data_IF_514927794672
#
_entry.id   IF_514927794672
#
_cell.length_a   1.000
_cell.length_b   1.000
_cell.length_c   1.000
_cell.angle_alpha   90.00
_cell.angle_beta   90.00
_cell.angle_gamma   90.00
#
_symmetry.space_group_name_H-M   'P 1'
#
loop_
_entity.id
_entity.type
_entity.pdbx_description
1 polymer ?
#
# COMPACT_ATOMS: atom_id res chain seq x y z
N UNK A 1 -23.69 28.69 15.90
CA UNK A 1 -22.82 27.85 16.89
C UNK A 1 -21.99 27.59 16.34
N UNK A 2 -20.53 27.53 16.10
CA UNK A 2 -18.77 26.91 15.46
C UNK A 2 -19.16 25.81 16.64
N UNK A 3 -19.19 24.76 15.81
CA UNK A 3 -18.68 23.47 16.47
C UNK A 3 -17.14 23.64 16.98
N UNK A 4 -16.82 23.99 18.24
CA UNK A 4 -15.34 23.62 18.48
C UNK A 4 -15.31 22.43 18.31
N UNK A 5 -14.23 22.47 17.14
CA UNK A 5 -13.67 21.08 17.02
C UNK A 5 -13.22 20.79 18.12
N UNK A 6 -13.34 19.43 18.62
CA UNK A 6 -12.87 18.50 19.93
C UNK A 6 -11.60 18.04 19.63
N UNK A 7 -10.36 18.66 19.13
CA UNK A 7 -9.01 18.87 19.01
C UNK A 7 -8.00 17.82 20.12
N UNK A 8 -8.00 17.41 20.44
CA UNK A 8 -7.50 16.21 21.58
C UNK A 8 -6.28 16.60 21.08
N UNK A 9 -5.23 16.75 22.01
CA UNK A 9 -3.52 16.84 22.11
C UNK A 9 -3.02 15.64 22.85
N UNK A 10 -2.07 14.57 22.37
CA UNK A 10 -1.00 13.92 22.83
C UNK A 10 0.50 13.95 22.74
N UNK A 11 0.77 13.25 23.46
CA UNK A 11 3.00 13.38 23.39
C UNK A 11 2.95 12.56 22.11
N UNK A 12 4.05 12.98 21.50
CA UNK A 12 4.21 12.08 20.89
C UNK A 12 5.17 10.82 20.99
N UNK A 13 4.69 9.72 21.07
CA UNK A 13 5.61 8.53 21.39
C UNK A 13 7.25 8.39 21.32
N UNK A 14 7.88 8.19 22.28
CA UNK A 14 9.34 8.19 22.32
C UNK A 14 9.49 9.64 21.68
N UNK A 15 8.98 10.83 21.98
CA UNK A 15 9.13 12.07 21.97
C UNK A 15 8.32 13.01 22.52
N UNK A 16 8.16 12.46 23.90
CA UNK A 16 7.01 13.12 24.95
C UNK A 16 7.35 14.72 25.72
N UNK A 17 8.44 14.72 25.67
CA UNK A 17 9.44 16.06 26.12
C UNK A 17 9.37 17.02 24.95
N UNK A 18 9.12 16.33 24.05
CA UNK A 18 9.79 17.36 22.56
C UNK A 18 8.55 17.68 21.70
N UNK A 19 7.45 16.91 21.45
CA UNK A 19 6.36 17.14 21.02
C UNK A 19 5.18 16.69 21.09
N UNK A 20 4.03 17.12 20.70
CA UNK A 20 2.64 16.79 21.00
C UNK A 20 2.13 16.72 19.28
N UNK A 21 1.66 15.30 19.42
CA UNK A 21 0.22 15.51 18.33
C UNK A 21 -1.01 15.64 18.44
N UNK A 22 -1.90 16.33 17.66
CA UNK A 22 -3.31 16.09 17.75
C UNK A 22 -4.06 15.05 17.09
N UNK A 23 -5.48 14.89 17.53
CA UNK A 23 -6.45 14.71 16.62
C UNK A 23 -6.59 14.43 15.12
N UNK A 24 -5.93 15.44 14.88
CA UNK A 24 -6.37 16.44 13.63
C UNK A 24 -5.57 16.64 12.93
N UNK A 25 -3.82 15.77 13.23
CA UNK A 25 -2.66 15.87 12.85
C UNK A 25 -1.64 16.93 12.77
N UNK A 26 -2.04 18.08 13.53
CA UNK A 26 -1.15 18.76 13.78
C UNK A 26 0.29 18.50 14.95
N UNK A 27 1.42 19.00 14.38
CA UNK A 27 2.45 18.42 15.36
C UNK A 27 2.98 20.37 16.33
N UNK A 28 2.98 19.66 17.29
CA UNK A 28 3.30 20.67 18.45
C UNK A 28 4.73 20.60 18.87
N UNK A 29 5.70 22.09 19.26
CA UNK A 29 6.47 21.47 19.69
C UNK A 29 6.73 22.43 20.63
N UNK A 30 7.18 21.57 21.73
CA UNK A 30 7.21 21.80 23.42
C UNK A 30 8.20 23.48 23.04
N UNK A 31 9.49 22.65 22.72
CA UNK A 31 10.54 23.63 22.61
C UNK A 31 10.48 24.99 22.12
N UNK A 32 9.76 25.44 21.15
CA UNK A 32 9.57 26.81 20.16
C UNK A 32 8.10 27.30 20.79
N UNK A 33 6.89 26.40 21.49
CA UNK A 33 5.81 26.49 21.64
C UNK A 33 5.27 27.27 20.63
N UNK A 34 5.27 26.23 18.93
CA UNK A 34 4.79 26.50 17.81
C UNK A 34 4.36 25.15 17.22
N UNK A 35 3.34 25.69 16.49
CA UNK A 35 2.74 24.41 15.38
C UNK A 35 3.62 24.03 14.39
N UNK A 36 4.43 23.05 14.02
CA UNK A 36 5.43 23.01 13.02
C UNK A 36 4.53 23.02 11.74
N UNK A 37 5.31 23.68 10.74
CA UNK A 37 5.35 23.49 9.24
C UNK A 37 5.53 22.10 9.06
N UNK A 38 4.53 21.53 7.94
CA UNK A 38 4.01 20.21 7.50
C UNK A 38 4.75 19.91 5.75
N UNK A 39 5.42 19.01 5.42
CA UNK A 39 5.84 19.37 4.21
C UNK A 39 5.21 17.86 4.02
N UNK A 40 5.05 17.95 2.69
CA UNK A 40 5.07 16.74 1.85
C UNK A 40 6.29 15.90 1.38
N UNK A 41 6.66 14.67 2.24
CA UNK A 41 7.37 14.06 1.63
C UNK A 41 7.57 12.72 1.03
N UNK A 42 8.59 11.92 0.24
CA UNK A 42 8.36 10.86 -0.09
C UNK A 42 6.64 10.75 -1.11
N UNK A 43 6.22 9.71 -1.36
CA UNK A 43 5.16 9.30 -1.78
C UNK A 43 3.97 10.28 -1.28
N UNK A 44 3.69 11.51 -1.67
CA UNK A 44 2.82 12.38 -0.89
C UNK A 44 2.63 12.45 0.42
N UNK A 45 3.32 12.14 1.62
CA UNK A 45 2.66 11.97 3.38
C UNK A 45 3.16 13.04 3.64
N UNK A 46 2.14 14.00 4.46
CA UNK A 46 2.72 15.02 5.07
C UNK A 46 3.74 14.54 6.39
N UNK A 47 4.72 15.33 6.11
CA UNK A 47 5.74 15.41 7.69
C UNK A 47 6.13 16.35 8.08
N UNK A 48 6.57 16.48 9.44
CA UNK A 48 7.65 17.58 9.77
C UNK A 48 9.26 16.90 9.93
N UNK A 49 9.94 17.49 8.94
CA UNK A 49 11.13 17.63 9.49
C UNK A 49 11.96 18.49 10.70
N UNK A 50 12.36 17.76 11.27
CA UNK A 50 13.09 18.45 12.53
C UNK A 50 14.70 18.37 12.56
N UNK A 51 15.21 19.40 13.56
CA UNK A 51 16.55 18.72 14.46
C UNK A 51 16.35 17.96 15.62
N UNK A 52 17.12 17.19 16.18
CA UNK A 52 16.88 16.77 17.57
C UNK A 52 18.88 16.97 18.20
N UNK A 53 19.09 17.75 19.24
CA UNK A 53 20.04 18.10 19.79
C UNK A 53 20.84 19.41 19.05
N UNK A 54 20.04 20.54 19.07
CA UNK A 54 20.94 21.90 18.54
C UNK A 54 20.94 21.39 16.91
N UNK A 55 21.89 22.70 16.52
CA UNK A 55 22.41 23.38 15.01
C UNK A 55 23.55 21.39 14.84
N UNK A 56 23.92 21.25 15.10
CA UNK A 56 24.83 19.92 14.61
C UNK A 56 24.14 18.59 15.22
N UNK A 57 22.96 18.75 15.56
CA UNK A 57 21.92 17.21 15.85
C UNK A 57 21.68 16.63 15.04
N UNK A 58 21.04 15.17 15.16
CA UNK A 58 20.37 14.84 13.86
C UNK A 58 18.78 14.64 13.40
N UNK A 59 18.68 14.87 11.92
CA UNK A 59 17.36 15.06 11.18
C UNK A 59 16.53 13.94 12.13
N UNK A 60 15.45 14.73 12.50
CA UNK A 60 13.59 13.72 12.85
C UNK A 60 13.32 13.97 11.48
N UNK A 61 12.61 12.58 10.78
CA UNK A 61 11.51 13.29 9.99
C UNK A 61 10.12 12.35 10.74
N UNK A 62 9.17 13.43 11.55
CA UNK A 62 7.81 12.55 11.89
C UNK A 62 6.91 12.74 10.59
N UNK A 63 6.48 11.02 10.22
CA UNK A 63 5.35 11.31 9.19
C UNK A 63 4.07 11.30 10.24
N UNK A 64 3.21 12.02 9.71
CA UNK A 64 2.36 12.60 10.67
C UNK A 64 0.64 11.57 10.73
N UNK A 65 0.87 10.89 9.68
CA UNK A 65 -0.56 9.77 10.09
C UNK A 65 0.01 8.69 11.28
N UNK A 66 1.61 8.17 10.95
CA UNK A 66 1.89 7.26 12.17
C UNK A 66 2.05 8.21 13.53
N UNK A 67 2.35 9.10 13.18
CA UNK A 67 2.78 9.74 15.08
C UNK A 67 1.05 10.07 15.44
N UNK A 68 -0.05 10.25 14.69
CA UNK A 68 -1.56 10.10 15.33
C UNK A 68 -1.94 8.82 15.41
N UNK A 69 -1.56 7.67 14.92
CA UNK A 69 -1.79 6.38 14.92
C UNK A 69 -1.57 5.84 16.21
N UNK A 70 0.36 6.09 16.16
CA UNK A 70 0.85 5.94 17.52
C UNK A 70 -0.01 6.41 18.64
N UNK A 71 -0.57 7.56 18.92
CA UNK A 71 -0.94 8.47 19.65
C UNK A 71 -2.48 7.56 20.32
N UNK A 72 -2.97 7.57 19.03
CA UNK A 72 -4.89 7.78 19.72
C UNK A 72 -5.60 6.07 19.32
N UNK A 73 -4.52 5.60 18.19
CA UNK A 73 -4.84 4.15 17.89
C UNK A 73 -4.37 2.69 18.44
N UNK A 74 -5.06 2.48 19.24
CA UNK A 74 -4.78 0.55 19.61
C UNK A 74 -4.04 -0.26 18.72
N UNK A 75 -2.99 -0.72 19.01
CA UNK A 75 -2.86 -1.43 17.94
C UNK A 75 -1.88 -2.78 18.58
N UNK A 76 -3.04 -3.44 19.04
CA UNK A 76 -2.69 -4.72 19.60
C UNK A 76 -2.06 -5.94 19.32
N UNK A 77 -2.22 -5.98 17.85
CA UNK A 77 -1.48 -6.50 16.99
C UNK A 77 -0.52 -6.78 16.32
N UNK A 78 0.06 -5.24 16.44
CA UNK A 78 1.50 -4.56 16.01
C UNK A 78 1.33 -4.23 14.46
N UNK A 79 0.39 -4.47 14.07
CA UNK A 79 0.28 -3.63 12.55
C UNK A 79 1.23 -3.17 12.06
N UNK A 80 1.79 -3.57 10.58
CA UNK A 80 2.63 -2.90 10.10
C UNK A 80 3.10 -1.34 9.48
N UNK A 81 1.42 -0.76 9.08
CA UNK A 81 0.93 0.05 8.11
C UNK A 81 -0.12 0.90 8.75
N UNK A 82 0.10 2.09 8.42
CA UNK A 82 -1.50 3.34 8.60
C UNK A 82 -1.91 3.12 7.20
N UNK A 83 -3.12 2.85 7.23
CA UNK A 83 -4.19 3.22 5.62
C UNK A 83 -5.01 4.44 6.10
N UNK A 84 -5.32 5.39 5.11
CA UNK A 84 -6.11 6.84 5.25
C UNK A 84 -7.49 6.07 4.70
N UNK A 85 -8.41 6.12 5.49
CA UNK A 85 -9.83 4.95 4.63
C UNK A 85 -10.37 6.42 3.60
N UNK A 86 -10.73 7.29 3.07
CA UNK A 86 -10.73 7.72 2.35
C UNK A 86 -9.55 7.71 1.00
N UNK A 87 -8.14 7.39 1.83
CA UNK A 87 -7.54 7.39 0.43
C UNK A 87 -6.40 8.54 0.02
N UNK A 88 -6.87 9.94 0.84
CA UNK A 88 -6.21 11.18 1.10
C UNK A 88 -5.55 11.19 1.88
N UNK A 89 -4.16 11.15 1.50
CA UNK A 89 -2.57 11.04 2.26
C UNK A 89 -2.59 12.35 3.20
N UNK A 90 -2.80 13.44 2.33
CA UNK A 90 -3.53 15.02 3.77
C UNK A 90 -4.57 14.61 4.85
N UNK A 91 -5.23 14.22 4.83
CA UNK A 91 -6.23 13.40 5.77
C UNK A 91 -6.03 12.73 6.63
N UNK A 92 -4.88 13.60 7.77
CA UNK A 92 -4.17 12.63 8.79
C UNK A 92 -5.87 12.98 10.19
N UNK A 93 -6.68 12.98 10.39
CA UNK A 93 -7.38 13.27 11.26
C UNK A 93 -7.78 11.31 11.49
N UNK A 94 -6.97 11.22 13.15
CA UNK A 94 -7.61 9.90 13.74
C UNK A 94 -9.13 9.12 13.30
N UNK A 95 -9.87 9.98 13.04
CA UNK A 95 -11.15 8.77 12.33
C UNK A 95 -11.16 8.44 11.21
N UNK A 96 -10.28 8.95 10.28
CA UNK A 96 -9.56 8.47 8.77
C UNK A 96 -8.30 7.53 8.90
N UNK A 97 -8.02 7.47 9.89
CA UNK A 97 -6.76 6.74 9.95
C UNK A 97 -7.15 4.89 10.67
N UNK A 98 -6.00 4.17 10.14
CA UNK A 98 -6.39 3.17 11.03
C UNK A 98 -4.97 1.91 10.42
N UNK A 99 -4.68 1.02 11.84
CA UNK A 99 -4.05 0.29 11.54
C UNK A 99 -4.39 -1.21 10.42
N UNK A 100 -3.09 -1.22 9.61
CA UNK A 100 -3.08 -2.42 8.66
C UNK A 100 -2.50 -3.35 8.23
N UNK A 101 -2.63 -4.80 7.90
CA UNK A 101 -1.24 -5.48 7.15
C UNK A 101 -1.16 -4.95 5.75
N UNK A 102 0.35 -5.00 4.87
CA UNK A 102 0.61 -4.51 3.74
C UNK A 102 -0.25 -5.21 2.92
N UNK A 103 -1.00 -6.47 3.05
CA UNK A 103 -2.22 -6.94 1.83
C UNK A 103 -3.44 -6.43 2.06
N UNK A 104 -3.44 -5.50 3.20
CA UNK A 104 -5.10 -4.98 3.76
C UNK A 104 -5.19 -3.73 2.73
N UNK A 105 -3.56 -2.79 3.04
CA UNK A 105 -3.19 -1.72 2.67
C UNK A 105 -3.32 -1.76 1.10
N UNK A 106 -2.54 -2.56 0.54
CA UNK A 106 -2.95 -2.58 -1.39
C UNK A 106 -4.11 -3.06 -1.58
N UNK A 107 -4.82 -4.38 -0.99
CA UNK A 107 -6.33 -4.01 -1.73
C UNK A 107 -7.21 -3.06 -1.02
N UNK A 108 -7.08 -2.11 -0.33
CA UNK A 108 -7.60 -0.82 -0.17
C UNK A 108 -7.44 0.03 -1.31
N UNK A 109 -6.14 -0.14 -2.11
CA UNK A 109 -5.69 1.27 -2.98
C UNK A 109 -6.04 0.70 -4.60
N UNK A 110 -6.07 -0.64 -4.43
CA UNK A 110 -6.74 -1.65 -5.44
C UNK A 110 -8.39 -1.30 -5.74
N UNK A 111 -9.16 -1.32 -4.84
CA UNK A 111 -10.35 -0.85 -4.35
C UNK A 111 -10.94 0.25 -4.89
N UNK A 112 -10.24 1.00 -4.60
CA UNK A 112 -10.57 2.38 -4.51
C UNK A 112 -10.06 3.15 -5.47
N UNK A 113 -9.19 2.44 -6.35
CA UNK A 113 -8.74 3.04 -7.85
C UNK A 113 -7.38 3.84 -7.62
N UNK A 114 -6.80 3.68 -6.18
CA UNK A 114 -5.32 4.39 -5.57
C UNK A 114 -3.98 3.90 -6.20
N UNK A 115 -4.53 2.90 -6.90
CA UNK A 115 -3.13 1.66 -7.52
C UNK A 115 -2.99 2.14 -8.90
N UNK A 116 -2.07 2.39 -9.09
CA UNK A 116 -1.84 1.98 -10.77
C UNK A 116 -1.51 0.77 -11.00
N UNK A 117 -1.31 0.07 -10.14
CA UNK A 117 -1.11 -1.69 -9.84
C UNK A 117 -2.25 -2.57 -10.70
N UNK A 118 -3.60 -2.02 -10.41
CA UNK A 118 -5.13 -2.11 -10.41
C UNK A 118 -4.98 -1.99 -12.73
N UNK A 119 -4.89 -1.14 -12.82
CA UNK A 119 -5.05 -0.48 -14.25
C UNK A 119 -3.53 -1.22 -15.06
N UNK A 120 -2.28 -1.21 -14.13
CA UNK A 120 -1.06 -2.38 -14.92
C UNK A 120 -1.41 -3.97 -14.97
N UNK A 121 -2.43 -4.42 -14.35
CA UNK A 121 -3.36 -5.77 -13.95
C UNK A 121 -4.13 -5.71 -15.23
N UNK A 122 -5.36 -4.85 -15.18
CA UNK A 122 -5.96 -4.79 -16.42
C UNK A 122 -5.67 -4.84 -17.56
N UNK A 123 -4.67 -3.98 -17.70
CA UNK A 123 -3.81 -4.06 -19.14
C UNK A 123 -3.18 -5.57 -19.16
N UNK A 124 -2.18 -5.92 -18.36
CA UNK A 124 -1.65 -6.90 -18.32
C UNK A 124 -2.84 -8.46 -18.86
N UNK A 125 -4.14 -7.93 -18.35
CA UNK A 125 -5.16 -9.39 -18.69
C UNK A 125 -6.05 -9.09 -20.48
N UNK A 126 -5.71 -7.29 -20.82
CA UNK A 126 -6.20 -7.31 -22.03
C UNK A 126 -4.83 -7.70 -23.25
N UNK A 127 -3.45 -8.05 -22.64
CA UNK A 127 -2.59 -8.07 -23.59
C UNK A 127 -2.42 -9.37 -23.79
N UNK A 128 -2.80 -10.55 -23.08
CA UNK A 128 -2.44 -11.54 -23.01
C UNK A 128 -3.07 -12.56 -24.30
N UNK A 129 -2.32 -13.14 -25.00
CA UNK A 129 -2.71 -13.72 -26.26
C UNK A 129 -3.08 -15.03 -26.23
N UNK A 130 -3.79 -15.53 -24.68
CA UNK A 130 -4.92 -16.46 -24.45
C UNK A 130 -6.07 -16.35 -24.23
N UNK A 131 -7.23 -16.99 -23.90
CA UNK A 131 -8.07 -16.74 -23.43
C UNK A 131 -8.14 -17.38 -22.05
N UNK A 132 -9.06 -17.02 -21.19
CA UNK A 132 -9.01 -18.17 -20.06
C UNK A 132 -9.48 -19.10 -20.52
N UNK A 133 -10.40 -19.52 -21.32
CA UNK A 133 -10.82 -20.95 -21.76
C UNK A 133 -10.00 -21.63 -22.83
N UNK A 134 -8.76 -20.85 -23.55
CA UNK A 134 -7.61 -21.58 -23.77
C UNK A 134 -6.82 -21.63 -23.08
N UNK A 135 -6.48 -21.39 -21.75
CA UNK A 135 -5.82 -21.93 -20.72
C UNK A 135 -5.66 -23.19 -20.08
N UNK A 136 -7.25 -23.17 -19.71
CA UNK A 136 -7.93 -24.19 -19.46
C UNK A 136 -7.83 -25.35 -20.29
N UNK A 137 -7.99 -25.38 -21.31
CA UNK A 137 -8.07 -26.14 -21.90
C UNK A 137 -6.58 -26.59 -22.06
N UNK A 138 -5.52 -25.91 -22.00
CA UNK A 138 -3.98 -26.35 -21.99
C UNK A 138 -3.67 -26.73 -20.96
N UNK A 139 -4.22 -26.27 -19.47
CA UNK A 139 -3.96 -27.52 -18.47
C UNK A 139 -4.82 -28.83 -18.12
N UNK A 140 -6.21 -28.94 -18.53
CA UNK A 140 -6.86 -30.03 -18.44
C UNK A 140 -6.20 -31.09 -19.47
N UNK A 141 -5.49 -30.71 -20.38
CA UNK A 141 -5.57 -31.58 -21.64
C UNK A 141 -3.72 -31.90 -21.81
N UNK A 142 -2.67 -30.94 -21.00
CA UNK A 142 -1.42 -31.22 -21.50
C UNK A 142 -1.07 -32.62 -21.20
N UNK A 143 -0.43 -33.23 -22.01
CA UNK A 143 -0.22 -34.69 -22.13
C UNK A 143 1.92 -34.74 -22.40
N UNK A 144 2.59 -34.98 -21.88
CA UNK A 144 4.03 -34.65 -21.78
C UNK A 144 4.21 -36.16 -23.03
N UNK A 145 5.18 -35.28 -23.76
CA UNK A 145 5.86 -36.01 -25.18
C UNK A 145 4.57 -36.40 -25.84
N UNK A 146 3.15 -36.40 -25.50
CA UNK A 146 1.93 -36.84 -26.43
C UNK A 146 2.44 -35.88 -28.15
N UNK A 147 1.95 -36.35 -29.06
CA UNK A 147 1.89 -35.76 -30.62
C UNK A 147 1.27 -34.76 -30.45
N UNK A 148 -0.43 -34.62 -30.07
CA UNK A 148 -1.42 -33.34 -30.25
C UNK A 148 -1.48 -32.70 -29.29
N UNK A 149 -1.35 -33.16 -27.59
CA UNK A 149 -1.55 -32.71 -26.00
C UNK A 149 -0.25 -31.91 -25.63
N UNK A 150 1.38 -32.22 -26.10
CA UNK A 150 2.09 -32.13 -25.55
C UNK A 150 2.94 -30.37 -25.70
N UNK A 151 3.63 -30.29 -25.19
CA UNK A 151 4.31 -28.80 -25.28
C UNK A 151 3.90 -28.15 -26.57
N UNK A 152 5.15 -29.00 -27.37
CA UNK A 152 5.19 -28.81 -29.19
C UNK A 152 3.80 -28.44 -30.10
N UNK A 153 2.68 -29.30 -29.79
CA UNK A 153 1.66 -29.43 -30.14
C UNK A 153 0.84 -28.41 -29.80
N UNK A 154 0.87 -27.74 -28.74
CA UNK A 154 0.09 -27.04 -27.79
C UNK A 154 0.95 -25.48 -28.28
N UNK A 155 2.26 -25.17 -28.18
CA UNK A 155 2.73 -23.96 -29.29
C UNK A 155 1.92 -23.72 -30.42
N UNK A 156 1.72 -24.30 -31.40
CA UNK A 156 1.62 -24.77 -32.68
C UNK A 156 0.27 -23.90 -32.51
N UNK A 157 -0.51 -24.73 -32.09
CA UNK A 157 -2.20 -24.44 -32.19
C UNK A 157 -2.58 -23.14 -31.61
N UNK A 158 -1.55 -22.69 -30.20
CA UNK A 158 -2.65 -21.51 -30.05
C UNK A 158 -1.29 -20.40 -30.11
N UNK A 159 -0.09 -20.63 -31.26
CA UNK A 159 0.45 -19.48 -31.56
C UNK A 159 1.49 -18.67 -30.45
N UNK A 160 1.77 -19.48 -29.39
CA UNK A 160 2.42 -19.37 -28.31
C UNK A 160 3.88 -19.98 -28.55
N UNK A 161 4.64 -19.73 -27.59
CA UNK A 161 5.84 -19.41 -27.27
C UNK A 161 6.37 -21.03 -25.91
N UNK A 162 7.43 -21.77 -26.52
CA UNK A 162 7.50 -22.86 -25.17
C UNK A 162 7.79 -22.67 -24.19
N UNK A 163 8.03 -21.33 -23.94
CA UNK A 163 8.16 -21.01 -22.88
C UNK A 163 6.78 -20.99 -21.85
N UNK A 164 5.99 -19.83 -22.69
CA UNK A 164 4.45 -20.07 -22.41
C UNK A 164 3.65 -21.03 -22.06
N UNK A 165 3.87 -22.22 -22.46
CA UNK A 165 3.06 -23.04 -22.47
C UNK A 165 3.71 -23.67 -20.99
N UNK A 166 4.70 -23.43 -20.67
CA UNK A 166 5.54 -24.54 -19.83
C UNK A 166 5.13 -23.47 -18.21
N UNK A 167 4.92 -22.39 -18.54
CA UNK A 167 4.56 -21.53 -17.39
C UNK A 167 3.37 -21.25 -17.12
N UNK A 168 2.38 -21.90 -18.17
CA UNK A 168 0.85 -22.40 -17.35
C UNK A 168 0.65 -23.99 -17.39
N UNK A 169 1.68 -24.74 -17.35
CA UNK A 169 1.36 -25.50 -16.50
C UNK A 169 2.39 -25.82 -15.41
N UNK A 170 3.24 -25.17 -15.20
CA UNK A 170 3.70 -25.34 -13.92
C UNK A 170 2.90 -24.12 -12.84
N UNK A 171 1.96 -23.50 -13.36
CA UNK A 171 1.45 -22.55 -12.52
C UNK A 171 1.76 -21.23 -12.36
N UNK A 172 2.71 -20.67 -12.84
CA UNK A 172 3.94 -19.46 -12.83
C UNK A 172 3.15 -18.21 -13.29
N UNK A 173 2.52 -18.63 -14.67
CA UNK A 173 1.92 -17.44 -15.31
C UNK A 173 -0.38 -17.63 -15.54
N UNK A 174 -0.99 -17.45 -15.21
CA UNK A 174 -2.17 -17.08 -15.57
C UNK A 174 -3.34 -18.16 -14.02
N UNK A 175 -2.19 -17.64 -13.04
CA UNK A 175 -3.13 -18.35 -11.76
C UNK A 175 -4.08 -18.15 -11.27
N UNK A 176 -5.16 -17.14 -12.01
CA UNK A 176 -6.32 -16.72 -11.46
C UNK A 176 -6.89 -17.62 -12.94
N UNK A 177 -6.63 -18.65 -13.50
CA UNK A 177 -7.79 -19.41 -14.09
C UNK A 177 -7.57 -21.02 -13.89
N UNK A 178 -8.30 -21.44 -13.05
CA UNK A 178 -8.68 -23.08 -13.15
C UNK A 178 -8.46 -23.44 -13.98
#
# INVERSE_FOLDING_TARGET
MSEMDNEIWRDVVGYEKLFSISSKGRLFSKRTSKILKQNVVGNSYNACVTKIGGRSGKNLVLKIHREVAKAFIPNPNNLPMVNHKDGDKSNNDVENLEWVTAKENINHAINNGLSTFSHLLELSILRRKLSDDDVRFIKNNFKPYDKEFGARALCRKFNVSHSTISSIIKNIRYKDVD
#
